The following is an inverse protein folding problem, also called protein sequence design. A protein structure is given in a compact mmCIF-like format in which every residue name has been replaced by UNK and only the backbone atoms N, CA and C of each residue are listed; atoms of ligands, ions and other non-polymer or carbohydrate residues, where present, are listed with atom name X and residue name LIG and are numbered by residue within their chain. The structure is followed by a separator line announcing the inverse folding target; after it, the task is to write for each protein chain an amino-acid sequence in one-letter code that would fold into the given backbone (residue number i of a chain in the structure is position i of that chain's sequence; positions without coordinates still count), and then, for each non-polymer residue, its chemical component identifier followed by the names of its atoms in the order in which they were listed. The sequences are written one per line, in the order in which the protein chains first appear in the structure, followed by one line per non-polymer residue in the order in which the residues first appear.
data_IF_730018769245
#
_entry.id   IF_730018769245
#
_cell.length_a   1.000
_cell.length_b   1.000
_cell.length_c   1.000
_cell.angle_alpha   90.00
_cell.angle_beta   90.00
_cell.angle_gamma   90.00
#
_symmetry.space_group_name_H-M   'P 1'
#
loop_
_entity.id
_entity.type
_entity.pdbx_description
1 polymer ?
#
# COMPACT_ATOMS: atom_id res chain seq x y z
N UNK A 1 -55.14 61.52 -71.07
CA UNK A 1 -54.54 59.98 -70.13
C UNK A 1 -54.39 60.20 -68.90
N UNK A 2 -55.32 60.05 -67.86
CA UNK A 2 -54.83 58.68 -66.79
C UNK A 2 -53.98 59.23 -65.73
N UNK A 3 -54.77 59.42 -64.49
CA UNK A 3 -54.65 58.11 -62.79
C UNK A 3 -55.46 58.98 -61.97
N UNK A 4 -56.63 58.97 -61.59
CA UNK A 4 -56.69 59.24 -60.24
C UNK A 4 -56.87 57.38 -58.99
N UNK A 5 -55.86 57.98 -58.40
CA UNK A 5 -56.02 56.58 -56.65
C UNK A 5 -57.35 57.03 -56.41
N UNK A 6 -57.83 55.90 -55.68
CA UNK A 6 -58.91 55.81 -54.61
C UNK A 6 -58.35 54.52 -54.03
N UNK A 7 -58.32 54.70 -52.89
CA UNK A 7 -57.80 53.91 -51.85
C UNK A 7 -58.83 52.56 -51.17
N UNK A 8 -59.00 51.54 -51.58
CA UNK A 8 -60.08 50.56 -50.67
C UNK A 8 -59.39 49.81 -49.62
N UNK A 9 -60.03 49.89 -48.04
CA UNK A 9 -59.54 49.34 -46.86
C UNK A 9 -58.93 48.17 -46.89
N UNK A 10 -58.31 47.58 -46.35
CA UNK A 10 -57.59 46.53 -45.79
C UNK A 10 -58.08 46.36 -44.46
N UNK A 11 -58.91 45.94 -44.03
CA UNK A 11 -59.24 44.69 -42.52
C UNK A 11 -58.33 44.01 -41.90
N UNK A 12 -57.65 44.75 -40.84
CA UNK A 12 -57.22 43.71 -39.71
C UNK A 12 -57.53 42.33 -39.92
N UNK A 13 -57.27 41.13 -40.23
CA UNK A 13 -57.42 39.99 -39.96
C UNK A 13 -56.38 39.72 -38.88
N UNK A 14 -56.58 39.64 -37.57
CA UNK A 14 -55.95 38.99 -35.98
C UNK A 14 -55.82 37.53 -36.43
N UNK A 15 -55.16 37.10 -37.19
CA UNK A 15 -55.04 35.55 -36.84
C UNK A 15 -54.62 34.91 -35.42
N UNK A 16 -55.68 34.81 -34.26
CA UNK A 16 -55.11 34.18 -33.33
C UNK A 16 -54.76 32.50 -33.35
N UNK A 17 -53.40 32.64 -33.36
CA UNK A 17 -52.97 31.14 -33.93
C UNK A 17 -52.52 30.31 -32.24
N UNK A 18 -53.46 29.44 -32.12
CA UNK A 18 -53.60 28.45 -30.67
C UNK A 18 -52.11 28.22 -30.26
N UNK A 19 -51.84 28.89 -29.21
CA UNK A 19 -50.66 29.08 -28.51
C UNK A 19 -50.13 26.92 -28.31
N UNK A 20 -49.41 26.65 -28.75
CA UNK A 20 -48.74 25.32 -28.38
C UNK A 20 -48.31 25.22 -26.96
N UNK A 21 -48.68 24.27 -26.47
CA UNK A 21 -48.59 24.26 -24.96
C UNK A 21 -47.53 23.29 -25.04
N UNK A 22 -46.36 23.93 -24.71
CA UNK A 22 -45.55 22.85 -24.67
C UNK A 22 -45.99 21.96 -23.75
N UNK A 23 -45.95 20.24 -24.31
CA UNK A 23 -46.00 19.21 -23.42
C UNK A 23 -44.99 18.63 -23.02
N UNK A 24 -44.77 19.17 -21.67
CA UNK A 24 -43.73 18.79 -20.55
C UNK A 24 -43.76 17.17 -20.63
N UNK A 25 -43.46 16.26 -21.30
CA UNK A 25 -43.12 15.03 -21.57
C UNK A 25 -41.89 14.88 -20.72
N UNK A 26 -42.22 14.59 -19.47
CA UNK A 26 -41.13 14.01 -18.84
C UNK A 26 -40.62 13.22 -19.16
N UNK A 27 -39.30 12.83 -19.74
CA UNK A 27 -38.31 11.89 -20.44
C UNK A 27 -38.20 10.83 -19.82
N UNK A 28 -39.26 10.19 -19.36
CA UNK A 28 -38.88 8.77 -18.45
C UNK A 28 -37.49 8.22 -19.04
N UNK A 29 -37.57 7.54 -20.00
CA UNK A 29 -36.66 6.73 -20.86
C UNK A 29 -34.72 7.59 -20.92
N UNK A 30 -35.01 8.80 -20.95
CA UNK A 30 -34.07 9.47 -20.67
C UNK A 30 -33.47 9.61 -19.33
N UNK A 31 -34.46 9.56 -17.96
CA UNK A 31 -33.95 9.46 -16.73
C UNK A 31 -33.65 8.09 -16.38
N UNK A 32 -34.10 7.23 -16.83
CA UNK A 32 -34.01 5.85 -16.56
C UNK A 32 -32.43 5.35 -16.76
N UNK A 33 -32.51 5.65 -18.52
CA UNK A 33 -30.71 5.83 -19.04
C UNK A 33 -29.90 6.45 -18.14
N UNK A 34 -29.62 7.73 -17.68
CA UNK A 34 -29.40 8.43 -17.14
C UNK A 34 -28.43 7.61 -15.19
N UNK A 35 -29.49 7.01 -14.65
CA UNK A 35 -29.59 6.30 -13.53
C UNK A 35 -28.92 5.43 -13.86
N UNK A 36 -29.66 4.06 -14.92
CA UNK A 36 -28.40 3.26 -15.35
C UNK A 36 -27.42 3.75 -15.78
N UNK A 37 -26.70 4.45 -16.45
CA UNK A 37 -25.13 5.49 -16.79
C UNK A 37 -24.73 5.24 -15.30
N UNK A 38 -25.27 6.28 -14.81
CA UNK A 38 -24.75 6.18 -13.06
C UNK A 38 -24.35 5.22 -12.35
N UNK A 39 -25.34 4.20 -12.62
CA UNK A 39 -24.89 2.89 -11.83
C UNK A 39 -23.86 1.98 -12.73
N UNK A 40 -23.73 2.14 -13.74
CA UNK A 40 -22.86 1.40 -14.20
C UNK A 40 -21.36 2.03 -14.34
N UNK A 41 -21.65 3.25 -14.14
CA UNK A 41 -19.76 3.88 -14.07
C UNK A 41 -19.90 4.28 -12.50
N UNK A 42 -20.77 3.80 -11.39
CA UNK A 42 -20.02 3.33 -10.02
C UNK A 42 -20.12 2.11 -9.85
N UNK A 43 -20.58 1.05 -10.69
CA UNK A 43 -19.86 -0.42 -10.84
C UNK A 43 -18.33 -0.44 -11.38
N UNK A 44 -18.57 0.19 -12.40
CA UNK A 44 -16.82 0.06 -13.08
C UNK A 44 -15.82 0.60 -11.94
N UNK A 45 -16.53 1.94 -11.28
CA UNK A 45 -15.29 2.24 -10.40
C UNK A 45 -15.28 1.42 -9.19
N UNK A 46 -15.79 0.86 -8.73
CA UNK A 46 -15.86 -0.09 -7.72
C UNK A 46 -14.96 -0.90 -7.19
N UNK A 47 -15.00 -1.89 -9.15
CA UNK A 47 -14.62 -3.05 -9.95
C UNK A 47 -12.90 -2.21 -9.62
N UNK A 48 -13.03 -1.26 -10.20
CA UNK A 48 -11.33 -0.80 -10.56
C UNK A 48 -10.55 -0.04 -9.79
N UNK A 49 -11.48 0.44 -8.33
CA UNK A 49 -10.54 1.07 -7.59
C UNK A 49 -9.63 0.06 -6.62
N UNK A 50 -9.43 -1.13 -6.20
CA UNK A 50 -8.81 -1.69 -5.55
C UNK A 50 -7.28 -2.20 -6.60
N UNK A 51 -7.82 -1.88 -8.11
CA UNK A 51 -6.43 -2.05 -8.72
C UNK A 51 -5.57 -0.61 -9.00
N UNK A 52 -5.93 0.59 -8.41
CA UNK A 52 -5.74 1.40 -8.33
C UNK A 52 -4.35 1.71 -7.75
N UNK A 53 -4.46 0.93 -6.75
CA UNK A 53 -3.73 1.07 -5.56
C UNK A 53 -2.26 0.34 -5.66
N UNK A 54 -2.57 -0.88 -6.60
CA UNK A 54 -1.82 -1.62 -7.36
C UNK A 54 -0.98 -0.93 -8.61
N UNK A 55 -1.60 -0.37 -9.33
CA UNK A 55 -0.69 0.27 -10.82
C UNK A 55 -0.16 1.40 -9.76
N UNK A 56 -0.36 2.25 -9.17
CA UNK A 56 0.22 3.59 -8.00
C UNK A 56 1.73 2.52 -8.09
N UNK A 57 1.48 1.64 -7.08
CA UNK A 57 3.06 1.10 -6.53
C UNK A 57 3.69 0.20 -7.45
N UNK A 58 3.16 -0.15 -8.38
CA UNK A 58 3.73 -0.56 -9.88
C UNK A 58 4.94 0.37 -10.75
N UNK A 59 4.14 1.91 -10.54
CA UNK A 59 4.59 3.17 -11.15
C UNK A 59 5.80 3.34 -10.30
N UNK A 60 5.53 3.59 -8.78
CA UNK A 60 6.51 3.84 -7.98
C UNK A 60 7.65 2.65 -7.75
N UNK A 61 7.71 1.74 -8.04
CA UNK A 61 8.47 0.18 -8.00
C UNK A 61 9.21 0.16 -9.82
N UNK A 62 8.66 0.95 -10.70
CA UNK A 62 9.14 1.38 -12.08
C UNK A 62 10.20 2.42 -11.75
N UNK A 63 9.98 3.29 -11.16
CA UNK A 63 10.37 4.68 -10.54
C UNK A 63 11.77 4.38 -9.80
N UNK A 64 11.47 3.44 -8.64
CA UNK A 64 12.80 2.76 -7.92
C UNK A 64 13.24 2.15 -8.50
N UNK A 65 13.20 1.32 -10.19
CA UNK A 65 14.19 0.45 -10.72
C UNK A 65 14.69 0.83 -11.63
N UNK A 66 13.71 1.86 -12.02
CA UNK A 66 14.39 2.73 -13.23
C UNK A 66 16.06 3.02 -13.54
N UNK A 67 16.49 3.39 -12.77
CA UNK A 67 18.35 3.76 -12.44
C UNK A 67 19.13 2.08 -13.38
N UNK A 68 18.67 1.06 -12.54
CA UNK A 68 18.76 -0.18 -13.05
C UNK A 68 18.69 -0.75 -14.59
N UNK A 69 17.59 0.09 -14.62
CA UNK A 69 17.00 -0.91 -16.19
C UNK A 69 17.34 0.37 -17.00
N UNK A 70 18.07 1.33 -17.01
CA UNK A 70 18.84 2.69 -17.65
C UNK A 70 20.63 1.88 -17.88
N UNK A 71 20.83 1.36 -17.02
CA UNK A 71 22.24 0.78 -17.04
C UNK A 71 21.97 -0.62 -17.37
N UNK A 72 21.24 -1.36 -17.59
CA UNK A 72 21.35 -2.19 -18.46
C UNK A 72 21.21 -2.23 -20.32
N UNK A 73 21.01 -0.93 -19.97
CA UNK A 73 21.00 -0.76 -21.69
C UNK A 73 22.15 -1.03 -22.44
N UNK A 74 23.20 -1.13 -21.74
CA UNK A 74 24.56 -1.08 -22.18
C UNK A 74 24.78 -2.96 -22.78
N UNK A 75 24.04 -3.53 -21.90
CA UNK A 75 24.34 -5.09 -22.41
C UNK A 75 22.56 -5.89 -23.20
N UNK A 76 21.65 -4.91 -23.10
CA UNK A 76 20.40 -6.03 -23.86
C UNK A 76 19.87 -4.72 -24.07
N UNK A 77 19.90 -4.27 -25.43
CA UNK A 77 19.75 -3.14 -26.42
C UNK A 77 18.00 -3.50 -26.66
N UNK A 78 17.64 -4.26 -26.69
CA UNK A 78 15.85 -4.32 -26.80
C UNK A 78 15.03 -3.95 -25.45
N UNK A 79 14.56 -3.04 -25.47
CA UNK A 79 13.73 -2.52 -24.68
C UNK A 79 12.51 -3.42 -23.91
N UNK A 80 12.03 -4.99 -24.66
CA UNK A 80 11.07 -5.39 -23.80
C UNK A 80 11.75 -6.45 -23.13
N UNK A 81 13.28 -7.24 -23.69
CA UNK A 81 14.40 -7.99 -23.00
C UNK A 81 14.13 -7.22 -21.71
N UNK A 82 14.63 -6.14 -21.99
CA UNK A 82 15.35 -5.30 -20.56
C UNK A 82 14.58 -5.54 -19.28
N UNK A 83 13.17 -5.19 -20.27
CA UNK A 83 11.94 -4.95 -18.95
C UNK A 83 11.68 -6.50 -18.67
N UNK A 84 11.28 -7.46 -19.57
CA UNK A 84 11.34 -8.38 -19.29
C UNK A 84 12.15 -9.28 -17.49
N UNK A 85 13.10 -9.11 -18.09
CA UNK A 85 14.57 -9.14 -17.13
C UNK A 85 14.68 -8.94 -15.83
N UNK A 86 14.41 -7.24 -15.93
CA UNK A 86 14.64 -6.50 -14.98
C UNK A 86 13.37 -6.73 -13.93
N UNK A 87 11.81 -6.86 -14.66
CA UNK A 87 10.68 -7.45 -13.88
C UNK A 87 10.74 -8.71 -13.06
N UNK A 88 11.52 -9.55 -13.90
CA UNK A 88 11.33 -10.73 -13.39
C UNK A 88 12.35 -11.01 -12.32
N UNK A 89 13.52 -10.17 -12.64
CA UNK A 89 14.41 -9.97 -11.51
C UNK A 89 13.97 -9.29 -9.72
N UNK A 90 13.05 -8.32 -10.20
CA UNK A 90 12.07 -7.71 -9.19
C UNK A 90 10.97 -8.63 -8.69
N UNK A 91 10.25 -9.60 -9.14
CA UNK A 91 8.78 -10.65 -9.25
C UNK A 91 10.33 -11.92 -8.23
N UNK A 92 11.14 -12.30 -8.41
CA UNK A 92 11.77 -13.01 -7.98
C UNK A 92 12.29 -12.61 -6.34
N UNK A 93 12.71 -11.22 -6.70
CA UNK A 93 13.34 -10.41 -5.56
C UNK A 93 11.90 -10.24 -4.12
N UNK A 94 10.48 -9.88 -4.63
CA UNK A 94 9.66 -9.32 -3.94
C UNK A 94 9.03 -10.93 -3.40
N UNK A 95 8.48 -12.35 -4.32
CA UNK A 95 8.09 -13.26 -3.60
C UNK A 95 8.79 -14.25 -2.93
N UNK A 96 10.59 -14.46 -3.56
CA UNK A 96 11.29 -15.15 -2.35
C UNK A 96 11.22 -15.05 -1.13
N UNK A 97 11.08 -13.71 -0.02
CA UNK A 97 10.48 -13.60 1.00
C UNK A 97 9.42 -14.30 1.61
N UNK A 98 8.21 -14.08 0.70
CA UNK A 98 7.07 -14.78 0.90
C UNK A 98 7.00 -16.31 1.08
N UNK A 99 7.50 -17.04 -0.01
CA UNK A 99 7.96 -18.61 -0.02
C UNK A 99 9.01 -18.86 1.05
N UNK A 100 9.65 -18.61 1.38
CA UNK A 100 10.36 -19.07 2.63
C UNK A 100 9.97 -18.84 3.48
N UNK A 101 9.30 -17.56 4.17
CA UNK A 101 7.99 -17.45 4.92
C UNK A 101 7.04 -18.94 5.29
N UNK A 102 6.38 -19.19 3.67
CA UNK A 102 5.32 -20.09 3.67
C UNK A 102 5.59 -21.72 3.68
N UNK A 103 7.20 -21.86 3.72
CA UNK A 103 8.06 -22.93 3.49
C UNK A 103 8.37 -22.97 4.88
N UNK A 104 8.45 -22.29 5.70
CA UNK A 104 9.14 -22.46 6.98
C UNK A 104 7.68 -22.30 7.98
N UNK A 105 6.66 -21.88 7.68
CA UNK A 105 5.34 -21.94 8.68
C UNK A 105 4.60 -23.32 8.09
N UNK A 106 5.14 -23.61 7.19
CA UNK A 106 4.45 -25.04 7.22
C UNK A 106 5.29 -25.95 7.20
N UNK A 107 6.16 -26.61 7.76
CA UNK A 107 7.60 -27.15 8.17
C UNK A 107 7.31 -27.28 9.92
N UNK A 108 6.84 -25.97 10.33
CA UNK A 108 6.08 -25.61 12.16
C UNK A 108 4.99 -25.68 12.09
N UNK A 109 3.99 -26.40 12.69
CA UNK A 109 3.02 -25.92 12.61
C UNK A 109 2.67 -24.48 13.45
N UNK A 110 2.59 -23.72 12.71
CA UNK A 110 2.37 -22.33 13.46
C UNK A 110 0.95 -22.66 14.32
N UNK A 111 0.14 -23.56 13.66
CA UNK A 111 -1.15 -23.71 13.82
C UNK A 111 -1.41 -24.43 15.35
N UNK A 112 -0.34 -25.07 15.90
CA UNK A 112 0.02 -25.30 17.56
C UNK A 112 0.62 -24.51 18.22
N UNK A 113 0.99 -23.38 18.14
CA UNK A 113 1.89 -22.23 18.77
C UNK A 113 0.84 -21.09 18.92
N UNK A 114 -0.25 -20.78 18.56
CA UNK A 114 -1.41 -19.75 18.73
C UNK A 114 -1.51 -20.29 20.34
N UNK A 115 -1.94 -21.14 20.78
CA UNK A 115 -1.73 -21.57 21.98
C UNK A 115 -0.70 -21.42 22.90
N UNK A 116 0.51 -21.52 22.26
CA UNK A 116 2.12 -21.59 23.00
C UNK A 116 2.26 -20.75 23.31
N UNK A 117 2.15 -19.29 22.61
CA UNK A 117 1.97 -17.91 22.32
C UNK A 117 1.49 -17.59 23.72
N UNK A 118 0.31 -17.91 23.40
CA UNK A 118 -0.52 -17.54 24.64
C UNK A 118 -0.22 -18.16 26.30
N UNK A 119 0.35 -19.26 26.06
CA UNK A 119 0.28 -20.07 27.67
C UNK A 119 1.81 -19.29 27.49
N UNK A 120 3.12 -19.25 26.75
CA UNK A 120 4.26 -18.66 26.81
C UNK A 120 4.11 -17.20 27.72
N UNK A 121 3.61 -16.44 26.87
CA UNK A 121 3.53 -14.80 27.00
C UNK A 121 2.31 -14.62 28.96
N UNK A 122 1.77 -15.29 29.07
CA UNK A 122 1.01 -15.88 30.31
C UNK A 122 2.13 -16.41 31.45
N UNK A 123 2.50 -17.26 31.19
CA UNK A 123 3.95 -17.78 32.52
C UNK A 123 4.94 -16.76 32.47
N UNK A 124 5.51 -16.33 31.00
CA UNK A 124 6.45 -15.26 31.62
C UNK A 124 5.98 -14.05 32.28
N UNK A 125 4.78 -13.44 31.92
CA UNK A 125 4.10 -11.89 32.84
C UNK A 125 3.59 -12.80 34.46
N UNK A 126 3.65 -13.97 34.37
CA UNK A 126 3.05 -14.66 36.08
C UNK A 126 4.37 -15.03 36.81
N UNK A 127 5.53 -14.96 36.26
CA UNK A 127 6.56 -15.14 36.75
C UNK A 127 7.52 -14.29 36.89
N UNK A 128 7.14 -12.67 36.39
CA UNK A 128 7.97 -11.96 36.73
C UNK A 128 8.80 -11.54 35.79
N UNK A 129 9.28 -12.54 35.16
CA UNK A 129 10.80 -12.81 34.18
C UNK A 129 10.56 -12.06 32.76
N UNK A 130 10.27 -10.73 32.95
CA UNK A 130 10.19 -9.91 31.69
C UNK A 130 11.40 -9.68 30.81
N UNK A 131 12.77 -9.84 31.46
CA UNK A 131 13.86 -9.37 31.37
C UNK A 131 14.92 -10.62 30.87
N UNK A 132 14.27 -11.77 31.33
CA UNK A 132 15.24 -12.75 30.99
C UNK A 132 16.38 -13.24 31.71
N UNK A 133 16.59 -11.83 33.07
CA UNK A 133 17.71 -11.97 33.37
C UNK A 133 17.78 -13.22 34.55
N UNK A 134 18.69 -13.95 34.46
CA UNK A 134 18.95 -14.96 36.09
C UNK A 134 20.49 -14.27 36.39
N UNK A 135 19.92 -13.46 37.20
CA UNK A 135 21.05 -12.87 38.04
C UNK A 135 21.82 -13.64 39.35
N UNK A 136 22.58 -14.04 38.99
CA UNK A 136 23.61 -14.90 39.87
C UNK A 136 24.46 -13.82 40.89
N UNK A 137 24.64 -12.47 40.35
CA UNK A 137 25.44 -11.57 41.56
C UNK A 137 24.42 -10.78 41.67
N UNK A 138 24.18 -10.76 43.10
CA UNK A 138 23.01 -10.02 43.92
C UNK A 138 23.12 -8.47 44.34
N UNK A 139 25.00 -7.95 43.63
CA UNK A 139 25.58 -6.79 43.79
C UNK A 139 25.51 -5.92 42.57
N UNK A 140 25.15 -6.64 41.76
CA UNK A 140 25.32 -5.43 40.74
C UNK A 140 23.84 -4.54 40.39
N UNK A 141 23.53 -3.16 39.80
CA UNK A 141 22.95 -2.24 40.23
C UNK A 141 21.68 -3.10 39.40
N UNK A 142 22.24 -3.73 38.01
CA UNK A 142 21.20 -4.08 37.38
C UNK A 142 20.03 -5.60 37.77
N UNK A 143 20.97 -5.65 38.82
CA UNK A 143 20.20 -6.78 39.64
C UNK A 143 19.03 -6.38 40.62
N UNK A 144 19.49 -5.55 41.24
CA UNK A 144 18.98 -4.44 42.38
C UNK A 144 17.34 -4.41 41.59
N UNK A 145 17.48 -3.63 40.39
CA UNK A 145 16.26 -3.16 39.54
C UNK A 145 15.58 -4.21 38.78
N UNK A 146 16.15 -5.55 38.62
CA UNK A 146 15.11 -6.41 38.06
C UNK A 146 14.67 -7.11 39.28
N UNK A 147 15.26 -6.69 40.96
CA UNK A 147 14.41 -7.30 41.39
C UNK A 147 13.16 -6.35 42.29
N UNK A 148 14.11 -5.51 41.71
CA UNK A 148 12.68 -4.13 42.49
C UNK A 148 11.34 -3.95 41.16
N UNK A 149 11.59 -4.27 40.05
CA UNK A 149 10.47 -4.71 38.71
C UNK A 149 9.55 -5.65 39.10
N UNK A 150 10.54 -6.63 39.47
CA UNK A 150 9.87 -8.47 40.09
C UNK A 150 9.22 -7.92 41.05
N UNK A 151 9.60 -7.28 42.31
CA UNK A 151 8.44 -7.13 43.16
C UNK A 151 6.75 -6.38 42.96
N UNK A 152 7.98 -5.27 42.36
CA UNK A 152 6.52 -4.11 41.45
C UNK A 152 5.27 -4.59 40.74
N UNK A 153 6.19 -5.40 39.83
CA UNK A 153 5.44 -6.34 39.07
C UNK A 153 3.94 -7.69 39.61
N UNK A 154 4.71 -7.97 41.12
CA UNK A 154 3.75 -8.71 41.50
C UNK A 154 2.81 -7.99 42.15
N UNK A 155 2.22 -6.82 42.61
CA UNK A 155 1.36 -6.31 42.99
C UNK A 155 0.25 -6.68 42.05
N UNK A 156 -0.99 -6.67 43.25
CA UNK A 156 -2.66 -7.84 42.59
C UNK A 156 -2.91 -6.54 41.44
N UNK A 157 -2.73 -5.22 42.11
CA UNK A 157 -3.04 -4.41 40.66
C UNK A 157 -2.57 -4.11 39.79
N UNK A 158 -0.87 -4.46 39.63
CA UNK A 158 -0.40 -4.36 38.18
C UNK A 158 -0.59 -5.66 37.55
N UNK A 159 -0.91 -6.38 38.59
CA UNK A 159 -0.88 -7.91 37.59
C UNK A 159 -2.23 -7.83 36.54
N UNK A 160 -3.40 -7.33 37.35
CA UNK A 160 -4.55 -7.03 36.27
C UNK A 160 -4.78 -6.00 35.34
N UNK A 161 -3.79 -4.97 35.84
CA UNK A 161 -3.82 -4.37 34.61
C UNK A 161 -2.79 -4.56 33.34
N UNK A 162 -1.43 -5.32 33.71
CA UNK A 162 -0.71 -5.96 32.91
C UNK A 162 -1.35 -7.04 31.81
N UNK A 163 -2.14 -7.61 32.58
CA UNK A 163 -2.36 -9.18 31.86
C UNK A 163 -4.18 -8.67 31.27
N UNK A 164 -4.49 -7.37 31.24
CA UNK A 164 -6.02 -7.75 30.55
C UNK A 164 -5.02 -6.26 29.25
N UNK A 165 -3.99 -5.57 29.65
CA UNK A 165 -3.04 -4.81 28.58
C UNK A 165 -2.53 -6.16 27.29
N UNK A 166 -2.28 -7.03 28.24
CA UNK A 166 -1.33 -8.28 27.44
C UNK A 166 -2.48 -9.12 26.74
N UNK A 167 -3.50 -8.97 26.95
CA UNK A 167 -4.68 -10.13 26.34
C UNK A 167 -5.44 -8.84 25.43
N UNK A 168 -5.62 -7.71 25.79
CA UNK A 168 -5.81 -6.92 24.36
C UNK A 168 -5.46 -7.21 23.54
N UNK A 169 -3.62 -6.88 23.51
CA UNK A 169 -2.60 -6.70 22.62
C UNK A 169 -2.34 -8.00 21.79
N UNK A 170 -2.51 -8.76 22.65
CA UNK A 170 -2.47 -10.24 22.00
C UNK A 170 -3.80 -11.09 21.28
N UNK A 171 -4.94 -10.42 21.44
CA UNK A 171 -6.11 -10.60 20.74
C UNK A 171 -5.89 -10.03 19.65
N UNK A 172 -5.73 -8.51 19.88
CA UNK A 172 -5.38 -8.07 18.83
C UNK A 172 -4.31 -8.27 17.87
N UNK A 173 -3.28 -8.78 18.17
CA UNK A 173 -2.08 -9.57 17.35
C UNK A 173 -2.64 -10.48 16.52
N UNK A 174 -3.68 -11.39 17.00
CA UNK A 174 -4.05 -12.69 17.12
C UNK A 174 -5.35 -12.41 15.64
N UNK A 175 -6.36 -11.54 15.60
CA UNK A 175 -7.16 -11.08 15.16
C UNK A 175 -6.34 -10.67 13.53
N UNK A 176 -5.23 -9.66 13.82
CA UNK A 176 -4.81 -9.25 12.68
C UNK A 176 -3.33 -10.19 12.03
N UNK A 177 -3.10 -11.11 13.05
CA UNK A 177 -2.94 -12.32 12.00
C UNK A 177 -3.45 -13.22 10.99
N UNK A 178 -4.92 -13.40 11.47
CA UNK A 178 -5.77 -14.11 10.49
C UNK A 178 -6.36 -12.92 9.60
N UNK A 179 -6.86 -11.70 9.78
CA UNK A 179 -7.43 -10.56 9.03
C UNK A 179 -5.51 -10.63 7.52
N UNK A 180 -4.57 -10.63 8.28
CA UNK A 180 -3.66 -10.88 7.03
C UNK A 180 -3.80 -12.11 5.82
N UNK A 181 -3.53 -13.36 7.02
CA UNK A 181 -4.09 -14.68 6.04
C UNK A 181 -4.94 -14.55 4.96
N UNK A 182 -6.32 -14.09 5.71
CA UNK A 182 -7.61 -13.67 4.62
C UNK A 182 -6.99 -12.72 3.56
N UNK A 183 -6.19 -11.76 3.46
CA UNK A 183 -5.89 -10.76 2.61
C UNK A 183 -4.58 -11.51 1.72
N UNK A 184 -4.21 -12.32 1.86
CA UNK A 184 -2.98 -12.93 1.44
C UNK A 184 -3.17 -13.07 -0.76
N UNK A 185 -4.87 -13.13 -0.61
CA UNK A 185 -5.34 -13.50 -2.11
C UNK A 185 -4.91 -12.32 -2.90
N UNK A 186 -5.94 -11.39 -1.70
CA UNK A 186 -5.94 -10.05 -2.13
C UNK A 186 -4.54 -9.23 -2.37
N UNK A 187 -3.41 -9.56 -1.46
CA UNK A 187 -1.67 -8.88 -1.84
C UNK A 187 -1.51 -9.79 -3.11
N UNK A 188 -1.35 -10.96 -3.42
CA UNK A 188 -0.58 -11.39 -4.44
C UNK A 188 -1.38 -11.18 -5.69
N UNK A 189 -2.60 -10.61 -5.87
CA UNK A 189 -3.37 -10.03 -7.41
C UNK A 189 -2.77 -8.87 -7.04
N UNK A 190 -2.55 -7.86 -6.10
CA UNK A 190 -2.09 -6.80 -6.22
C UNK A 190 -0.65 -6.43 -6.32
N UNK A 191 -0.32 -7.65 -6.12
CA UNK A 191 1.42 -7.56 -6.53
C UNK A 191 1.81 -8.00 -7.84
N UNK A 192 0.80 -8.96 -8.59
CA UNK A 192 0.61 -9.35 -10.01
C UNK A 192 0.50 -8.42 -10.37
N UNK A 193 -0.66 -7.62 -10.26
CA UNK A 193 -1.06 -5.97 -10.97
C UNK A 193 0.18 -5.36 -10.96
N UNK A 194 0.46 -4.90 -10.05
CA UNK A 194 1.46 -3.75 -9.75
C UNK A 194 2.95 -4.37 -10.57
N UNK A 195 3.31 -5.80 -10.63
CA UNK A 195 4.51 -6.28 -11.26
C UNK A 195 4.15 -5.81 -12.85
N UNK A 196 2.85 -6.08 -13.38
CA UNK A 196 2.58 -6.33 -15.08
C UNK A 196 2.54 -4.65 -15.32
N UNK A 197 2.40 -3.81 -13.94
CA UNK A 197 2.30 -2.50 -14.29
C UNK A 197 3.84 -1.82 -14.03
N UNK A 198 4.52 -2.56 -13.35
CA UNK A 198 6.04 -2.07 -13.82
C UNK A 198 6.72 -2.35 -15.27
N UNK A 199 6.26 -3.88 -15.64
CA UNK A 199 6.82 -3.76 -16.93
C UNK A 199 6.20 -3.21 -17.99
N UNK A 200 5.08 -2.80 -18.09
CA UNK A 200 4.80 -2.04 -18.77
C UNK A 200 5.27 -0.42 -18.73
N UNK A 201 5.11 0.32 -17.44
CA UNK A 201 5.41 1.63 -17.39
C UNK A 201 7.69 1.28 -17.24
N UNK A 202 8.23 0.74 -17.56
CA UNK A 202 9.75 0.64 -17.44
C UNK A 202 9.62 0.38 -19.38
N UNK A 203 9.13 -0.44 -19.90
CA UNK A 203 9.01 -0.57 -21.55
C UNK A 203 8.56 0.64 -22.41
N UNK A 204 7.61 1.13 -21.90
CA UNK A 204 6.29 2.29 -22.70
C UNK A 204 6.72 3.78 -21.79
N UNK A 205 7.03 4.07 -20.67
CA UNK A 205 7.01 4.84 -19.61
C UNK A 205 7.36 6.18 -20.85
N UNK A 206 8.35 6.00 -21.85
CA UNK A 206 8.58 7.67 -22.09
C UNK A 206 7.11 8.23 -23.19
N UNK A 207 6.87 6.91 -23.76
CA UNK A 207 5.52 7.31 -25.10
C UNK A 207 4.75 7.71 -23.82
N UNK A 208 4.26 7.39 -22.54
CA UNK A 208 3.26 7.29 -22.27
C UNK A 208 3.29 9.27 -20.64
N UNK A 209 4.41 9.16 -20.63
CA UNK A 209 4.87 10.50 -20.62
C UNK A 209 4.70 11.33 -20.81
N UNK A 210 5.01 11.57 -22.36
CA UNK A 210 4.79 12.18 -23.45
C UNK A 210 3.22 12.25 -23.38
N UNK A 211 2.85 11.26 -23.90
CA UNK A 211 0.85 11.48 -24.02
C UNK A 211 0.20 12.01 -22.51
N UNK A 212 0.62 11.81 -21.46
CA UNK A 212 0.37 13.07 -20.54
C UNK A 212 0.42 14.24 -20.79
N UNK A 213 1.72 14.55 -20.52
CA UNK A 213 2.14 15.67 -20.87
C UNK A 213 1.30 16.91 -22.04
N UNK A 214 1.03 15.74 -23.06
CA UNK A 214 -0.08 16.54 -24.12
C UNK A 214 -1.60 16.66 -24.12
N UNK A 215 -1.99 15.87 -22.89
CA UNK A 215 -3.18 15.82 -22.71
C UNK A 215 -3.48 17.22 -21.76
N UNK A 216 -2.55 17.52 -20.75
CA UNK A 216 -2.47 18.53 -20.19
C UNK A 216 -2.66 19.97 -20.52
N UNK A 217 -3.64 21.02 -20.69
CA UNK A 217 -4.01 22.32 -21.45
C UNK A 217 -3.65 23.15 -20.52
N UNK A 218 -1.81 23.30 -20.37
CA UNK A 218 -1.09 23.89 -19.85
C UNK A 218 -0.07 24.96 -20.95
N UNK A 219 -0.05 25.77 -20.95
CA UNK A 219 0.96 26.87 -21.75
C UNK A 219 2.75 26.30 -21.40
N UNK A 220 3.51 25.94 -22.44
CA UNK A 220 4.58 24.83 -22.93
C UNK A 220 5.66 24.97 -21.77
N UNK A 221 5.90 26.26 -21.07
CA UNK A 221 6.66 26.48 -20.38
C UNK A 221 6.40 26.34 -18.75
N UNK A 222 5.22 26.78 -18.74
CA UNK A 222 4.38 25.58 -17.13
C UNK A 222 4.40 24.59 -17.44
N UNK A 223 4.49 23.89 -18.08
CA UNK A 223 4.17 22.62 -18.18
C UNK A 223 5.05 21.94 -18.27
N UNK A 224 6.39 21.61 -18.49
CA UNK A 224 7.60 21.44 -18.55
C UNK A 224 8.26 22.39 -17.21
N UNK A 225 8.03 23.06 -16.36
CA UNK A 225 8.38 23.56 -14.93
C UNK A 225 7.31 22.16 -13.90
N UNK A 226 5.81 22.13 -14.22
CA UNK A 226 5.53 21.35 -13.64
C UNK A 226 5.39 19.83 -13.23
N UNK A 227 6.04 19.37 -14.78
CA UNK A 227 6.27 17.99 -14.64
C UNK A 227 8.30 17.52 -14.12
N UNK A 228 9.02 18.75 -14.16
CA UNK A 228 9.76 18.73 -13.43
C UNK A 228 10.18 18.68 -11.93
N UNK A 229 9.06 19.41 -11.40
CA UNK A 229 8.80 19.74 -10.35
C UNK A 229 8.37 18.31 -9.57
N UNK A 230 7.54 17.74 -10.14
CA UNK A 230 6.76 16.31 -9.92
C UNK A 230 7.58 15.41 -10.09
N UNK A 231 8.49 15.43 -10.99
CA UNK A 231 9.93 14.14 -10.67
C UNK A 231 10.59 14.33 -9.91
N UNK A 232 11.05 15.58 -9.78
CA UNK A 232 12.30 15.99 -8.03
C UNK A 232 10.94 15.42 -6.70
N UNK A 233 10.33 15.85 -6.81
CA UNK A 233 9.44 15.48 -5.87
C UNK A 233 9.38 13.49 -5.45
N UNK A 234 9.19 12.86 -6.75
CA UNK A 234 8.81 11.68 -6.89
C UNK A 234 10.40 11.37 -6.37
N UNK A 235 11.12 11.38 -7.39
CA UNK A 235 12.53 11.44 -7.15
C UNK A 235 12.80 11.19 -5.13
N UNK A 236 12.95 12.09 -5.22
CA UNK A 236 13.29 12.83 -3.29
C UNK A 236 12.36 11.73 -2.59
N UNK A 237 11.25 11.58 -2.54
CA UNK A 237 10.39 10.57 -1.87
C UNK A 237 10.95 9.23 -2.06
N UNK A 238 10.51 8.64 -3.69
CA UNK A 238 10.99 7.56 -3.87
C UNK A 238 12.24 6.91 -3.07
N UNK A 239 13.74 7.56 -3.51
CA UNK A 239 14.84 7.18 -3.36
C UNK A 239 15.55 7.72 -1.78
N UNK A 240 14.88 8.52 -0.80
CA UNK A 240 14.34 8.75 0.45
C UNK A 240 13.67 7.65 0.88
N UNK A 241 12.69 7.10 0.74
CA UNK A 241 12.46 5.52 1.65
C UNK A 241 12.97 4.53 1.50
N UNK A 242 13.89 4.30 -0.16
CA UNK A 242 14.90 3.05 0.23
C UNK A 242 15.99 3.67 0.83
N UNK A 243 16.29 4.74 0.72
CA UNK A 243 17.38 4.56 1.75
C UNK A 243 17.30 4.61 3.09
N UNK A 244 15.87 5.00 3.61
CA UNK A 244 15.48 4.51 4.99
C UNK A 244 15.54 3.50 4.96
N UNK A 245 14.69 2.62 3.91
CA UNK A 245 14.51 1.14 4.54
C UNK A 245 15.93 0.38 4.39
N UNK A 246 16.63 0.66 3.44
CA UNK A 246 17.97 0.10 3.75
C UNK A 246 18.89 0.49 4.93
N UNK A 247 18.60 1.87 5.43
CA UNK A 247 18.95 2.11 7.00
C UNK A 247 18.26 1.41 7.71
N UNK A 248 17.13 0.95 7.96
CA UNK A 248 16.42 0.21 8.95
C UNK A 248 16.64 -1.49 9.18
N UNK A 249 16.99 -1.47 7.57
CA UNK A 249 17.51 -3.61 7.42
C UNK A 249 19.19 -3.41 8.14
N UNK A 250 19.74 -2.49 7.87
CA UNK A 250 21.22 -2.63 8.31
C UNK A 250 21.05 -2.47 9.97
N UNK A 251 20.79 -1.57 10.66
CA UNK A 251 20.26 -1.68 11.97
C UNK A 251 19.27 -2.77 12.65
N UNK A 252 18.66 -3.04 11.97
CA UNK A 252 17.74 -4.55 12.53
C UNK A 252 18.80 -5.78 12.66
N UNK A 253 19.95 -6.16 11.11
CA UNK A 253 20.77 -6.80 11.03
C UNK A 253 21.76 -6.26 12.34
N UNK A 254 21.90 -5.23 12.72
CA UNK A 254 23.18 -5.07 13.32
C UNK A 254 22.73 -5.69 14.77
N UNK A 255 21.43 -4.97 15.31
CA UNK A 255 20.54 -5.92 16.58
C UNK A 255 20.01 -6.73 16.57
N UNK A 256 19.84 -7.40 15.71
CA UNK A 256 19.58 -8.93 16.05
C UNK A 256 20.75 -10.03 16.13
N UNK A 257 21.72 -9.21 15.31
CA UNK A 257 23.38 -9.91 15.54
C UNK A 257 23.90 -10.04 16.85
N UNK A 258 23.88 -8.56 17.30
CA UNK A 258 23.76 -8.69 18.84
C UNK A 258 23.20 -9.13 19.79
N UNK A 259 21.88 -9.55 19.60
CA UNK A 259 21.03 -10.29 20.60
C UNK A 259 21.26 -12.04 20.11
N UNK A 260 21.83 -12.15 19.04
CA UNK A 260 22.14 -13.36 18.29
C UNK A 260 20.78 -14.63 18.43
N UNK A 261 19.75 -13.46 17.64
CA UNK A 261 18.73 -13.61 17.10
C UNK A 261 18.97 -14.65 15.77
N UNK A 262 18.62 -15.99 15.96
CA UNK A 262 18.66 -17.03 14.66
C UNK A 262 18.19 -16.64 13.06
N UNK A 263 18.71 -16.43 12.60
CA UNK A 263 18.47 -15.66 10.79
C UNK A 263 17.92 -14.35 10.92
N UNK A 264 19.18 -13.76 11.86
CA UNK A 264 19.18 -12.20 12.20
C UNK A 264 19.41 -12.15 10.83
N UNK A 265 19.79 -12.07 9.57
CA UNK A 265 20.37 -11.33 8.29
C UNK A 265 19.14 -11.56 7.54
N UNK A 266 18.19 -12.13 7.62
CA UNK A 266 16.96 -13.30 7.10
C UNK A 266 16.13 -12.06 7.33
N UNK A 267 16.01 -11.75 8.90
CA UNK A 267 14.55 -10.69 9.60
C UNK A 267 15.08 -9.46 8.95
N UNK A 268 15.92 -8.92 9.38
CA UNK A 268 16.58 -7.48 8.34
C UNK A 268 16.30 -7.41 7.33
N UNK A 269 17.02 -8.18 6.21
CA UNK A 269 16.14 -8.13 4.98
C UNK A 269 14.37 -7.81 5.03
N UNK A 270 13.70 -9.21 5.56
CA UNK A 270 12.43 -8.68 5.65
C UNK A 270 12.28 -7.44 6.21
N UNK A 271 12.76 -6.98 7.39
CA UNK A 271 12.47 -5.31 7.59
C UNK A 271 12.47 -4.50 6.60
N UNK A 272 13.70 -4.52 5.98
CA UNK A 272 14.14 -3.50 4.36
C UNK A 272 12.76 -3.82 3.80
N UNK A 273 12.22 -5.11 3.55
CA UNK A 273 11.19 -5.37 1.84
C UNK A 273 9.91 -4.17 3.22
N UNK A 274 9.80 -4.80 3.85
CA UNK A 274 8.40 -4.55 5.01
C UNK A 274 8.51 -2.99 5.38
N UNK A 275 9.54 -2.19 5.00
CA UNK A 275 9.93 -1.01 5.60
C UNK A 275 9.26 -0.07 3.67
N UNK A 276 9.33 -0.73 2.90
CA UNK A 276 8.82 -0.74 1.20
C UNK A 276 7.43 -0.19 1.29
N UNK A 277 6.21 -1.19 2.02
CA UNK A 277 5.25 -1.22 1.94
C UNK A 277 4.53 0.42 2.78
N UNK A 278 4.17 0.84 2.38
CA UNK A 278 3.27 2.34 2.85
C UNK A 278 2.47 1.43 4.16
N UNK A 279 2.20 1.75 5.05
CA UNK A 279 0.96 1.45 6.26
C UNK A 279 1.52 -0.18 7.22
N UNK A 280 2.39 -0.80 6.18
CA UNK A 280 2.98 -2.01 7.22
C UNK A 280 3.97 -1.54 8.03
N UNK A 281 4.94 -1.16 7.26
CA UNK A 281 6.05 -0.25 7.85
C UNK A 281 7.62 -1.90 8.75
N UNK A 282 8.25 -1.59 9.24
CA UNK A 282 8.92 -2.47 10.06
C UNK A 282 8.50 -3.76 10.63
N UNK A 283 7.45 -2.98 11.63
CA UNK A 283 6.86 -3.51 12.91
C UNK A 283 6.19 -4.66 12.46
N UNK A 284 5.53 -4.72 11.96
CA UNK A 284 4.94 -6.09 11.41
C UNK A 284 5.95 -7.79 11.30
N UNK A 285 7.19 -7.38 11.33
CA UNK A 285 8.14 -8.11 11.56
C UNK A 285 9.12 -8.61 12.93
N UNK A 286 9.50 -7.55 13.14
CA UNK A 286 9.97 -7.43 14.42
C UNK A 286 9.15 -7.96 15.93
N UNK A 287 8.18 -6.98 15.91
CA UNK A 287 7.29 -7.33 17.39
C UNK A 287 6.92 -9.16 17.06
N UNK A 288 6.25 -9.52 15.90
CA UNK A 288 6.56 -11.09 16.24
C UNK A 288 7.98 -11.53 16.73
N UNK A 289 8.92 -11.23 15.76
CA UNK A 289 10.06 -12.05 16.04
C UNK A 289 10.70 -11.62 17.42
N UNK A 290 10.52 -10.77 18.07
CA UNK A 290 10.67 -10.72 19.67
C UNK A 290 9.72 -11.11 20.28
N UNK A 291 8.44 -11.48 20.09
CA UNK A 291 7.61 -12.21 20.92
C UNK A 291 8.05 -13.85 20.88
N UNK A 292 8.13 -14.26 19.77
CA UNK A 292 8.75 -15.72 19.77
C UNK A 292 9.77 -15.88 19.75
N UNK A 293 10.86 -15.39 19.83
CA UNK A 293 12.64 -15.68 20.45
C UNK A 293 12.56 -14.65 21.68
#
# INVERSE_FOLDING_TARGET
MVKKKTKKRGKNISLNLPGRRMSDKTNYPSIVFLILLAVFTYLSYAVISPFISAILSGVLLAFAVYPVYHLTKKYVPNDTFRAVIITGMLFILLTMPFVYILSNVTRQSVFEESDQLFRTIKTKLMTGNVLGLECENKKSFVCKLNEDIKVWLKTEKVQIYLTSVAEQVINHITATLIDILLTIPSIILSLIISILATFYFLRDGKFLSERLIQLLPLRGHHREELFTKAYNITYAVVYGTLLIALIQAVYAGIGFSILRFPNSIFLSVMIGFASLIPYLGAWIIWVPAILYY
#
